data_IF_700189657326
#
_entry.id   IF_700189657326
#
_cell.length_a   1.000
_cell.length_b   1.000
_cell.length_c   1.000
_cell.angle_alpha   90.00
_cell.angle_beta   90.00
_cell.angle_gamma   90.00
#
_symmetry.space_group_name_H-M   'P 1'
#
loop_
_entity.id
_entity.type
_entity.pdbx_description
1 polymer ?
#
# COMPACT_ATOMS: atom_id res chain seq x y z
N UNK A 1 -18.77 34.70 14.55
CA UNK A 1 -17.75 34.36 14.62
C UNK A 1 -17.55 33.32 13.35
N UNK A 2 -17.75 34.00 12.66
CA UNK A 2 -17.99 33.40 11.00
C UNK A 2 -16.72 32.39 10.81
N UNK A 3 -17.02 30.88 10.38
CA UNK A 3 -15.80 30.04 9.77
C UNK A 3 -15.41 30.20 8.69
N UNK A 4 -14.57 31.11 8.42
CA UNK A 4 -13.81 30.94 7.02
C UNK A 4 -13.04 29.74 5.83
N UNK A 5 -14.31 28.72 5.94
CA UNK A 5 -13.43 27.93 5.08
C UNK A 5 -13.47 28.15 4.24
N UNK A 6 -12.02 28.50 4.15
CA UNK A 6 -10.95 28.57 2.86
C UNK A 6 -11.27 27.40 2.01
N UNK A 7 -11.93 27.51 0.54
CA UNK A 7 -12.11 26.79 -0.12
C UNK A 7 -10.60 26.20 -1.08
N UNK A 8 -10.29 24.91 -0.32
CA UNK A 8 -9.35 24.70 -1.22
C UNK A 8 -9.22 24.25 -2.86
N UNK A 9 -8.39 25.43 -3.90
CA UNK A 9 -9.37 25.37 -5.28
C UNK A 9 -8.00 23.89 -5.78
N UNK A 10 -9.20 22.73 -5.80
CA UNK A 10 -8.77 21.39 -6.34
C UNK A 10 -8.52 21.39 -7.45
N UNK A 11 -8.81 22.29 -8.18
CA UNK A 11 -8.08 22.56 -10.16
C UNK A 11 -7.45 22.69 -10.49
N UNK A 12 -5.81 22.85 -9.13
CA UNK A 12 -4.64 22.63 -9.42
C UNK A 12 -4.18 20.83 -9.31
N UNK A 13 -4.94 20.50 -9.04
CA UNK A 13 -3.89 19.01 -8.97
C UNK A 13 -4.06 18.43 -10.77
N UNK A 14 -2.92 18.63 -11.29
CA UNK A 14 -2.95 17.51 -12.76
C UNK A 14 -3.89 16.25 -12.58
N UNK A 15 -5.09 16.70 -13.39
CA UNK A 15 -5.81 15.20 -13.80
C UNK A 15 -4.92 14.37 -14.19
N UNK A 16 -5.01 13.40 -13.44
CA UNK A 16 -3.25 11.83 -13.98
C UNK A 16 -3.58 11.99 -15.63
N UNK A 17 -2.69 11.92 -16.42
CA UNK A 17 -2.60 12.15 -17.67
C UNK A 17 -3.36 10.91 -18.70
N UNK A 18 -4.80 11.03 -19.03
CA UNK A 18 -4.90 9.79 -20.11
C UNK A 18 -3.54 8.98 -20.28
N UNK A 19 -3.87 7.92 -20.50
CA UNK A 19 -3.00 7.02 -20.92
C UNK A 19 -2.81 7.12 -22.65
N UNK A 20 -1.88 7.71 -23.18
CA UNK A 20 -1.22 7.62 -24.58
C UNK A 20 -2.14 6.43 -25.25
N UNK A 21 -2.04 6.63 -27.06
CA UNK A 21 -2.21 5.54 -27.92
C UNK A 21 -1.74 4.73 -27.65
N UNK A 22 -0.44 4.57 -27.48
CA UNK A 22 0.68 2.90 -26.65
C UNK A 22 0.54 2.49 -25.48
N UNK A 23 0.33 2.77 -24.54
CA UNK A 23 -0.42 2.50 -23.23
C UNK A 23 -1.83 2.12 -23.30
N UNK A 24 -2.96 2.40 -24.04
CA UNK A 24 -3.62 2.12 -24.54
C UNK A 24 -3.87 0.81 -25.07
N UNK A 25 -3.53 0.45 -26.01
CA UNK A 25 -3.17 -0.42 -27.08
C UNK A 25 -2.53 -1.62 -26.47
N UNK A 26 -1.47 -1.33 -25.34
CA UNK A 26 -1.00 -2.25 -24.51
C UNK A 26 -2.25 -2.86 -23.84
N UNK A 27 -2.56 -2.24 -22.99
CA UNK A 27 -4.12 -3.01 -21.84
C UNK A 27 -4.86 -3.68 -22.59
N UNK A 28 -5.44 -2.39 -23.74
CA UNK A 28 -6.53 -3.66 -24.63
C UNK A 28 -5.96 -5.03 -25.26
N UNK A 29 -4.84 -5.12 -25.89
CA UNK A 29 -4.12 -6.18 -26.57
C UNK A 29 -4.24 -7.27 -25.63
N UNK A 30 -3.71 -6.57 -23.99
CA UNK A 30 -3.35 -7.27 -23.04
C UNK A 30 -4.91 -8.34 -22.10
N UNK A 31 -5.55 -7.17 -21.97
CA UNK A 31 -6.54 -8.13 -21.65
C UNK A 31 -7.87 -8.81 -22.51
N UNK A 32 -7.26 -8.46 -23.72
CA UNK A 32 -8.36 -9.45 -25.41
C UNK A 32 -7.49 -10.37 -25.18
N UNK A 33 -6.13 -10.78 -24.77
CA UNK A 33 -5.48 -11.70 -24.77
C UNK A 33 -5.68 -13.03 -24.11
N UNK A 34 -5.99 -12.46 -22.59
CA UNK A 34 -6.51 -13.36 -20.96
C UNK A 34 -7.45 -14.17 -21.35
N UNK A 35 -7.47 -15.18 -20.79
CA UNK A 35 -8.33 -16.12 -20.45
C UNK A 35 -9.51 -15.34 -19.49
N UNK A 36 -10.34 -16.36 -18.65
CA UNK A 36 -11.05 -15.90 -17.87
C UNK A 36 -10.62 -15.94 -16.46
N UNK A 37 -9.72 -16.87 -16.64
CA UNK A 37 -9.20 -17.04 -14.68
C UNK A 37 -8.31 -16.28 -14.82
N UNK A 38 -7.44 -15.98 -15.95
CA UNK A 38 -6.60 -14.51 -15.73
C UNK A 38 -6.96 -13.24 -15.61
N UNK A 39 -8.52 -12.86 -16.12
CA UNK A 39 -8.81 -11.90 -15.74
C UNK A 39 -9.46 -11.76 -14.31
N UNK A 40 -9.66 -13.14 -13.63
CA UNK A 40 -10.32 -13.14 -12.97
C UNK A 40 -8.96 -12.92 -11.67
N UNK A 41 -7.99 -13.58 -11.99
CA UNK A 41 -6.81 -13.44 -11.43
C UNK A 41 -6.03 -11.79 -10.60
N UNK A 42 -6.31 -11.33 -12.08
CA UNK A 42 -5.75 -9.77 -11.95
C UNK A 42 -6.64 -8.80 -11.38
N UNK A 43 -8.18 -9.29 -10.94
CA UNK A 43 -8.48 -8.81 -9.54
C UNK A 43 -8.20 -8.98 -8.61
N UNK A 44 -7.45 -9.78 -7.72
CA UNK A 44 -7.14 -10.55 -6.67
C UNK A 44 -5.71 -9.78 -6.75
N UNK A 45 -5.81 -9.31 -5.36
CA UNK A 45 -4.25 -8.44 -4.66
C UNK A 45 -4.44 -9.36 -3.32
N UNK A 46 -3.71 -10.53 -3.24
CA UNK A 46 -2.83 -11.28 -2.13
C UNK A 46 -1.75 -10.34 -1.10
N UNK A 47 -2.26 -10.81 -0.08
CA UNK A 47 -0.77 -9.88 1.14
C UNK A 47 0.14 -10.75 1.16
N UNK A 48 1.32 -10.01 1.47
CA UNK A 48 2.41 -11.07 2.06
C UNK A 48 3.39 -9.99 2.79
N UNK A 49 4.37 -10.72 4.13
CA UNK A 49 4.99 -9.60 4.82
C UNK A 49 6.57 -9.59 4.54
N UNK A 50 6.44 -8.41 5.13
CA UNK A 50 8.05 -7.76 4.44
C UNK A 50 9.19 -8.62 5.31
N UNK A 51 9.07 -9.74 5.23
CA UNK A 51 10.44 -10.26 5.59
C UNK A 51 11.05 -11.08 5.03
N UNK A 52 12.70 -11.72 5.06
CA UNK A 52 13.12 -12.34 4.59
C UNK A 52 12.73 -13.56 3.79
N UNK A 53 12.64 -13.60 2.96
CA UNK A 53 11.62 -15.35 1.91
C UNK A 53 12.87 -15.48 1.26
N UNK A 54 13.37 -16.70 1.42
CA UNK A 54 14.52 -18.21 1.17
C UNK A 54 14.04 -18.44 -0.43
N UNK A 55 14.56 -17.88 -1.48
CA UNK A 55 14.21 -19.15 -2.91
C UNK A 55 13.29 -20.35 -2.43
N UNK A 56 14.22 -21.16 -1.79
CA UNK A 56 13.98 -22.33 -1.10
C UNK A 56 13.13 -22.86 0.04
N UNK A 57 12.13 -21.89 -0.19
CA UNK A 57 11.25 -22.21 1.21
C UNK A 57 9.75 -21.86 0.57
N UNK A 58 9.04 -22.88 0.97
CA UNK A 58 7.55 -23.11 0.73
C UNK A 58 6.77 -21.75 1.00
N UNK A 59 7.10 -20.56 1.58
CA UNK A 59 6.20 -19.51 1.47
C UNK A 59 6.77 -18.89 0.18
N UNK A 60 7.83 -19.00 -0.42
CA UNK A 60 8.55 -17.92 -1.80
C UNK A 60 7.68 -19.45 -2.96
N UNK A 61 7.47 -20.58 -2.58
CA UNK A 61 6.64 -21.39 -3.33
C UNK A 61 4.96 -21.07 -3.43
N UNK A 62 4.68 -20.85 -2.80
CA UNK A 62 3.18 -20.35 -2.59
C UNK A 62 3.00 -19.21 -3.46
N UNK A 63 3.97 -17.78 -2.67
CA UNK A 63 3.71 -16.75 -3.16
C UNK A 63 4.44 -17.06 -5.25
N UNK A 64 4.90 -17.85 -5.70
CA UNK A 64 5.30 -18.03 -7.06
C UNK A 64 3.80 -18.40 -7.61
N UNK A 65 3.25 -19.48 -7.00
CA UNK A 65 2.06 -20.42 -7.39
C UNK A 65 1.02 -19.34 -7.38
N UNK A 66 0.55 -18.20 -6.47
CA UNK A 66 -0.32 -16.76 -6.85
C UNK A 66 0.09 -15.91 -8.00
N UNK A 67 1.44 -16.26 -8.32
CA UNK A 67 1.58 -15.33 -9.95
C UNK A 67 0.86 -16.14 -10.78
N UNK A 68 1.82 -17.64 -11.06
CA UNK A 68 1.97 -18.21 -12.16
C UNK A 68 0.23 -19.07 -12.41
N UNK A 69 -0.19 -19.70 -10.98
CA UNK A 69 -1.22 -20.49 -11.43
C UNK A 69 -2.69 -19.65 -11.50
N UNK A 70 -2.62 -18.48 -10.20
CA UNK A 70 -3.80 -17.59 -10.02
C UNK A 70 -3.78 -16.51 -10.40
N UNK A 71 -2.59 -15.97 -11.47
CA UNK A 71 -2.74 -15.10 -12.45
C UNK A 71 -3.06 -13.84 -11.24
N UNK A 72 -2.47 -13.32 -10.37
CA UNK A 72 -3.14 -12.15 -9.49
C UNK A 72 -2.45 -10.88 -9.72
N UNK A 73 -3.46 -10.09 -10.12
CA UNK A 73 -3.23 -8.51 -10.69
C UNK A 73 -2.06 -7.81 -9.56
N UNK A 74 -1.27 -7.61 -8.62
CA UNK A 74 -0.89 -7.25 -7.49
C UNK A 74 -0.95 -8.42 -6.14
N UNK A 75 0.08 -7.29 -5.56
CA UNK A 75 0.63 -7.96 -4.06
C UNK A 75 0.26 -6.53 -3.00
N UNK A 76 -0.27 -6.93 -1.49
CA UNK A 76 -0.05 -6.18 -0.58
C UNK A 76 1.01 -6.55 0.67
N UNK A 77 1.53 -5.25 0.38
CA UNK A 77 2.97 -5.45 0.91
C UNK A 77 2.12 -4.69 2.83
N UNK A 78 2.23 -5.95 3.87
CA UNK A 78 2.84 -5.93 5.58
C UNK A 78 3.88 -5.65 5.95
N UNK A 79 3.75 -5.50 7.17
CA UNK A 79 4.82 -5.48 8.09
C UNK A 79 5.86 -7.07 8.56
N UNK A 80 6.06 -7.41 9.47
CA UNK A 80 6.43 -8.21 9.97
C UNK A 80 5.40 -9.14 10.95
N UNK A 81 5.48 -10.69 10.95
CA UNK A 81 4.73 -11.15 12.00
C UNK A 81 5.70 -10.81 13.54
N UNK A 82 5.81 -10.92 14.36
CA UNK A 82 6.49 -10.67 15.69
C UNK A 82 5.56 -11.88 16.86
N UNK A 83 6.31 -12.75 17.76
CA UNK A 83 6.03 -13.30 18.95
C UNK A 83 6.07 -11.91 19.23
N UNK A 84 4.65 -12.39 19.86
CA UNK A 84 3.84 -11.27 21.22
C UNK A 84 4.60 -11.27 22.39
N UNK A 85 5.11 -10.39 23.54
CA UNK A 85 5.47 -10.81 24.60
C UNK A 85 4.03 -9.99 25.34
N UNK A 86 3.47 -11.32 26.03
CA UNK A 86 2.01 -11.34 27.00
C UNK A 86 1.62 -10.46 27.55
N UNK A 87 1.87 -9.33 27.60
CA UNK A 87 1.84 -8.34 28.53
C UNK A 87 1.48 -6.48 27.35
N UNK A 88 0.98 -7.00 26.28
CA UNK A 88 0.36 -6.05 25.56
C UNK A 88 -0.75 -5.72 25.98
N UNK A 89 -1.24 -4.27 26.40
CA UNK A 89 -2.70 -3.62 26.61
C UNK A 89 -3.47 -4.16 25.50
N UNK A 90 -2.92 -3.96 24.03
CA UNK A 90 -3.75 -4.41 23.08
C UNK A 90 -3.30 -4.98 21.90
N UNK A 91 -3.73 -6.65 21.69
CA UNK A 91 -3.43 -6.96 21.16
C UNK A 91 -3.73 -7.41 19.74
N UNK A 92 -4.98 -6.42 19.18
CA UNK A 92 -4.83 -6.22 17.90
C UNK A 92 -4.20 -5.69 17.48
N UNK A 93 -3.29 -4.50 17.34
CA UNK A 93 -2.20 -3.54 16.85
C UNK A 93 -0.81 -4.22 17.09
N UNK A 94 -0.45 -5.52 17.32
CA UNK A 94 0.88 -5.97 17.90
C UNK A 94 1.31 -7.40 17.04
N UNK A 95 0.34 -7.56 16.59
CA UNK A 95 0.67 -8.63 15.28
C UNK A 95 1.31 -8.47 14.31
N UNK A 96 1.30 -7.07 13.83
CA UNK A 96 2.28 -6.91 12.72
C UNK A 96 3.41 -5.91 13.47
N UNK A 97 4.64 -6.60 13.07
CA UNK A 97 5.75 -5.59 12.97
C UNK A 97 6.35 -4.88 11.90
N UNK A 98 7.06 -3.89 11.53
CA UNK A 98 7.56 -3.58 10.80
C UNK A 98 8.85 -4.39 10.15
N UNK A 99 8.17 -4.76 9.22
CA UNK A 99 9.32 -5.39 8.18
C UNK A 99 10.59 -4.12 7.54
N UNK A 100 11.27 -4.63 7.08
CA UNK A 100 12.69 -4.36 6.56
C UNK A 100 11.99 -3.75 4.78
N UNK A 101 12.66 -2.24 4.78
CA UNK A 101 12.68 -2.27 2.92
C UNK A 101 13.19 -2.53 2.11
N UNK A 102 14.68 -3.42 2.52
CA UNK A 102 15.45 -4.23 1.60
C UNK A 102 14.85 -5.65 1.00
N UNK A 103 14.00 -6.44 2.65
CA UNK A 103 13.40 -7.51 2.14
C UNK A 103 12.06 -7.29 1.47
N UNK A 104 11.14 -6.54 1.62
CA UNK A 104 10.17 -6.03 0.62
C UNK A 104 10.38 -5.79 -0.58
N UNK A 105 11.61 -4.84 -0.89
CA UNK A 105 11.96 -4.42 -2.47
C UNK A 105 12.66 -5.58 -3.05
N UNK A 106 13.70 -6.79 -2.14
CA UNK A 106 14.05 -8.01 -3.51
C UNK A 106 12.90 -8.84 -3.49
N UNK A 107 11.91 -9.17 -2.83
CA UNK A 107 10.82 -9.59 -3.02
C UNK A 107 9.98 -9.23 -4.10
N UNK A 108 9.27 -8.14 -3.78
CA UNK A 108 8.85 -7.50 -4.99
C UNK A 108 9.53 -7.84 -6.21
N UNK A 109 10.93 -7.53 -6.16
CA UNK A 109 11.30 -7.54 -7.45
C UNK A 109 11.34 -9.11 -7.85
N UNK A 110 11.58 -10.26 -7.23
CA UNK A 110 11.40 -11.51 -7.49
C UNK A 110 10.35 -11.64 -8.12
N UNK A 111 8.76 -11.04 -7.62
CA UNK A 111 7.51 -11.42 -8.23
C UNK A 111 7.57 -10.60 -9.39
N UNK A 112 7.94 -9.45 -9.42
CA UNK A 112 8.06 -8.71 -10.77
C UNK A 112 8.59 -9.49 -12.19
N UNK A 113 9.73 -9.67 -11.90
CA UNK A 113 10.19 -10.77 -12.74
C UNK A 113 10.14 -12.16 -13.03
N UNK A 114 8.89 -12.42 -12.51
CA UNK A 114 8.57 -13.78 -13.18
C UNK A 114 7.03 -14.02 -13.52
N UNK A 115 6.51 -12.54 -13.42
CA UNK A 115 5.17 -11.98 -13.09
C UNK A 115 5.06 -11.69 -15.07
N UNK A 116 4.05 -12.10 -15.74
CA UNK A 116 3.68 -12.48 -16.92
C UNK A 116 3.31 -10.61 -17.35
N UNK A 117 2.25 -10.50 -16.60
CA UNK A 117 1.99 -8.49 -16.34
C UNK A 117 2.29 -8.38 -15.37
N UNK A 118 2.80 -6.58 -15.12
CA UNK A 118 3.29 -6.14 -14.08
C UNK A 118 2.41 -6.09 -13.13
N UNK A 119 2.86 -6.46 -11.70
CA UNK A 119 1.83 -6.44 -10.69
C UNK A 119 1.92 -5.60 -10.11
N UNK A 120 0.74 -4.96 -9.50
CA UNK A 120 0.04 -3.37 -8.95
C UNK A 120 0.96 -3.85 -7.23
N UNK A 121 1.67 -3.37 -7.02
CA UNK A 121 2.00 -3.43 -5.42
C UNK A 121 1.63 -2.02 -4.63
N UNK A 122 0.65 -2.82 -3.79
CA UNK A 122 0.00 -1.96 -2.33
C UNK A 122 0.69 -1.98 -0.98
N UNK A 123 0.37 -1.12 -0.38
CA UNK A 123 0.69 -1.20 1.21
C UNK A 123 -0.31 0.13 1.53
N UNK A 124 -0.60 0.17 2.78
CA UNK A 124 -1.42 0.28 3.69
C UNK A 124 -0.32 1.38 4.61
N UNK A 125 0.03 2.66 4.25
CA UNK A 125 0.70 3.35 4.81
C UNK A 125 0.27 4.66 5.42
N UNK A 126 -1.01 4.62 6.65
CA UNK A 126 -1.66 5.63 6.93
C UNK A 126 -0.88 6.53 7.67
N UNK A 127 0.25 6.11 7.91
CA UNK A 127 1.85 7.37 8.85
C UNK A 127 2.74 7.44 8.18
N UNK A 128 2.84 7.46 6.87
CA UNK A 128 4.20 7.23 6.24
C UNK A 128 4.64 6.11 5.69
N UNK A 129 5.97 5.38 5.34
CA UNK A 129 6.09 4.24 5.57
C UNK A 129 6.45 3.30 6.19
N UNK A 130 7.05 4.28 7.42
CA UNK A 130 7.63 4.07 8.92
C UNK A 130 6.07 3.29 9.70
N UNK A 131 5.12 3.18 9.27
CA UNK A 131 3.62 2.33 9.71
C UNK A 131 3.66 0.98 9.31
N UNK A 132 4.65 0.68 8.23
CA UNK A 132 4.94 -0.86 7.69
C UNK A 132 5.94 -1.32 7.75
N UNK A 133 7.02 -0.37 7.69
CA UNK A 133 8.53 -0.46 7.41
C UNK A 133 9.20 -0.02 8.44
N UNK A 134 10.57 -0.66 8.85
CA UNK A 134 11.75 -0.11 9.61
C UNK A 134 12.43 1.10 8.93
N UNK A 135 12.56 2.44 9.29
CA UNK A 135 13.80 2.94 8.71
C UNK A 135 12.87 4.13 8.32
N UNK A 136 11.55 4.05 7.66
CA UNK A 136 10.48 4.80 6.74
C UNK A 136 10.67 5.90 7.71
N UNK A 137 9.79 7.00 6.92
CA UNK A 137 8.89 8.38 7.91
C UNK A 137 8.18 7.58 8.50
N UNK A 138 8.07 9.18 9.28
CA UNK A 138 6.59 8.37 10.29
C UNK A 138 5.98 9.50 10.55
N UNK A 139 4.93 9.68 10.79
CA UNK A 139 4.04 11.28 10.04
C UNK A 139 2.83 10.78 11.56
N UNK A 140 2.44 11.94 12.10
CA UNK A 140 1.47 12.03 13.03
C UNK A 140 0.06 11.11 12.29
N UNK A 141 -1.29 10.81 13.31
CA UNK A 141 -2.32 10.32 12.00
C UNK A 141 -3.05 11.26 11.40
N UNK A 142 -4.40 11.22 11.09
CA UNK A 142 -4.77 12.14 9.90
C UNK A 142 -5.54 13.35 10.28
N UNK A 143 -5.69 12.64 11.83
CA UNK A 143 -7.08 14.16 12.57
C UNK A 143 -5.65 15.19 12.95
N UNK A 144 -4.55 14.78 13.48
CA UNK A 144 -3.49 16.05 13.38
C UNK A 144 -3.24 16.72 12.51
N UNK A 145 -2.98 16.18 11.58
CA UNK A 145 -2.78 17.22 9.69
C UNK A 145 -3.91 18.23 9.96
N UNK A 146 -5.75 17.34 9.83
CA UNK A 146 -6.60 18.44 10.32
C UNK A 146 -6.65 19.24 11.35
N UNK A 147 -6.46 18.87 12.14
CA UNK A 147 -5.70 20.22 13.72
C UNK A 147 -5.24 21.50 12.81
N UNK A 148 -4.19 21.35 12.58
CA UNK A 148 -3.37 22.21 11.67
C UNK A 148 -4.28 23.50 11.09
N UNK A 149 -5.47 23.07 10.39
CA UNK A 149 -5.81 24.03 9.49
C UNK A 149 -5.60 23.97 8.03
N UNK A 150 -3.98 23.53 7.80
CA UNK A 150 -3.25 23.66 6.53
C UNK A 150 -2.94 22.56 5.75
N UNK A 151 -3.82 22.73 4.54
CA UNK A 151 -3.67 21.44 3.78
C UNK A 151 -2.34 20.81 2.68
N UNK A 152 -1.02 21.86 3.09
CA UNK A 152 0.09 21.96 2.62
C UNK A 152 1.08 20.71 3.45
N UNK A 153 0.15 20.50 4.73
CA UNK A 153 1.45 19.42 5.42
C UNK A 153 0.56 18.19 5.13
N UNK A 154 0.02 18.23 5.01
CA UNK A 154 -0.49 16.23 4.44
C UNK A 154 -0.44 16.61 2.97
N UNK A 155 0.07 17.50 2.09
CA UNK A 155 0.51 17.37 0.57
C UNK A 155 1.75 16.81 0.60
N UNK A 156 2.71 17.32 1.88
CA UNK A 156 3.74 17.55 1.64
C UNK A 156 4.23 15.92 2.37
N UNK A 157 3.28 15.33 3.31
CA UNK A 157 2.99 14.40 3.94
C UNK A 157 2.84 12.84 2.99
N UNK A 158 2.05 13.19 1.85
CA UNK A 158 2.08 12.73 0.90
C UNK A 158 2.95 12.56 -0.15
N UNK A 159 3.70 13.48 -0.48
CA UNK A 159 4.49 13.49 -0.88
C UNK A 159 5.72 12.30 -0.92
N UNK A 160 6.58 12.67 0.60
CA UNK A 160 7.34 12.12 1.09
C UNK A 160 6.97 10.87 1.28
N UNK A 161 5.57 10.25 1.55
CA UNK A 161 5.34 8.81 1.48
C UNK A 161 5.09 8.43 0.24
N UNK A 162 4.86 8.93 -0.86
CA UNK A 162 4.63 8.07 -2.17
C UNK A 162 6.26 7.91 -2.75
N UNK A 163 7.01 8.91 -2.70
CA UNK A 163 8.68 9.04 -2.56
C UNK A 163 9.29 8.00 -2.38
N UNK A 164 9.24 7.44 -1.20
CA UNK A 164 9.72 6.58 -0.19
C UNK A 164 9.26 4.97 -0.32
N UNK A 165 7.46 5.01 -1.21
CA UNK A 165 6.90 3.91 -1.45
C UNK A 165 7.35 3.78 -2.75
N UNK A 166 7.48 4.78 -3.71
CA UNK A 166 8.11 4.62 -4.92
C UNK A 166 9.64 4.02 -4.90
N UNK A 167 10.72 4.15 -4.03
CA UNK A 167 11.58 3.59 -4.17
C UNK A 167 12.25 1.94 -3.81
N UNK A 168 10.83 1.49 -2.96
CA UNK A 168 10.90 0.40 -2.61
C UNK A 168 9.87 -0.81 -3.94
N UNK A 169 9.38 0.08 -4.64
CA UNK A 169 8.61 -0.58 -5.73
C UNK A 169 7.04 -0.57 -5.35
N UNK A 170 6.40 0.23 -4.16
CA UNK A 170 5.20 0.16 -4.20
C UNK A 170 4.44 1.32 -5.01
N UNK A 171 3.01 1.03 -5.66
CA UNK A 171 2.62 1.82 -6.67
C UNK A 171 1.91 2.22 -5.93
N UNK A 172 1.05 1.70 -5.34
CA UNK A 172 -0.74 2.05 -4.43
C UNK A 172 -0.14 2.12 -3.08
N UNK A 173 -0.75 3.53 -2.53
CA UNK A 173 -0.90 3.49 -1.15
C UNK A 173 -2.42 4.04 -0.92
N UNK A 174 -2.87 2.60 0.39
CA UNK A 174 -4.61 2.13 0.30
C UNK A 174 -4.79 3.24 1.93
N UNK A 175 -4.02 4.10 1.56
CA UNK A 175 -4.37 5.47 2.94
C UNK A 175 -4.61 7.04 2.15
N UNK A 176 -5.30 8.17 2.81
CA UNK A 176 -5.75 7.67 4.39
C UNK A 176 -7.24 6.79 4.41
N UNK A 177 -7.15 6.47 6.01
CA UNK A 177 -8.05 6.39 6.25
C UNK A 177 -9.37 7.21 6.22
N UNK A 178 -10.43 7.10 5.43
CA UNK A 178 -11.45 8.02 5.33
C UNK A 178 -12.47 8.05 6.96
N UNK A 179 -12.68 6.75 7.39
CA UNK A 179 -13.72 6.60 8.25
C UNK A 179 -13.78 8.13 9.80
N UNK A 180 -15.16 8.79 9.88
CA UNK A 180 -14.74 9.37 10.67
C UNK A 180 -14.82 8.98 11.77
N UNK A 181 -14.05 9.46 12.83
CA UNK A 181 -14.25 9.05 14.21
C UNK A 181 -15.54 9.72 15.39
N UNK A 182 -16.44 8.81 15.19
CA UNK A 182 -18.38 9.19 15.97
C UNK A 182 -18.45 8.32 16.40
N UNK A 183 -17.44 7.37 17.12
CA UNK A 183 -17.52 6.49 18.05
C UNK A 183 -16.40 6.16 18.70
N UNK A 184 -16.27 6.49 20.12
CA UNK A 184 -15.22 6.17 21.06
C UNK A 184 -15.11 5.02 21.16
N UNK A 185 -16.21 4.17 21.33
CA UNK A 185 -15.90 2.59 21.47
C UNK A 185 -15.58 1.53 20.27
N UNK A 186 -15.28 2.35 19.13
CA UNK A 186 -14.74 1.41 18.11
C UNK A 186 -13.08 1.28 18.28
N UNK A 187 -12.65 -0.02 18.35
CA UNK A 187 -11.53 0.03 18.76
C UNK A 187 -10.18 -0.12 17.49
N UNK A 188 -10.35 0.49 16.42
CA UNK A 188 -9.81 0.55 15.28
C UNK A 188 -10.01 2.38 14.75
N UNK A 189 -10.94 2.52 14.51
CA UNK A 189 -11.04 4.36 14.36
C UNK A 189 -10.87 4.84 14.96
N UNK A 190 -10.80 4.76 16.36
CA UNK A 190 -10.83 5.99 17.61
C UNK A 190 -9.44 5.70 17.90
N UNK A 191 -8.73 6.50 17.20
CA UNK A 191 -6.97 6.66 17.27
C UNK A 191 -6.77 8.09 16.85
#
# INVERSE_FOLDING_TARGET
MALLVASVDLRSNPVPAALDEEATRWVDDTVFGMSLDEKVGQMIVPSFFSEFVSSDSGTYDDLVKLVHEYHVGGMLVFGTRQAQPDVLLNQAYTRNTRGQPLNAASLINRLQSISAVPLLVAADFETGIGFRLNGGTTFPRAMAFGATGDPQLAYEAGRITASEARAIGIHLNLAPVVDVNNNPMNPVINT
#
